data_IF_945242635949
#
_entry.id   IF_945242635949
#
_cell.length_a   1.000
_cell.length_b   1.000
_cell.length_c   1.000
_cell.angle_alpha   90.00
_cell.angle_beta   90.00
_cell.angle_gamma   90.00
#
_symmetry.space_group_name_H-M   'P 1'
#
loop_
_entity.id
_entity.type
_entity.pdbx_description
1 polymer ?
#
# COMPACT_ATOMS: atom_id res chain seq x y z
N UNK A 1 46.46 8.91 6.35
CA UNK A 1 45.69 9.85 6.02
C UNK A 1 44.48 8.91 4.91
N UNK A 2 45.05 9.04 3.47
CA UNK A 2 44.49 8.43 2.42
C UNK A 2 43.54 7.52 2.97
N UNK A 3 44.05 6.60 3.62
CA UNK A 3 42.95 5.27 3.99
C UNK A 3 42.11 5.15 5.17
N UNK A 4 41.75 6.65 5.80
CA UNK A 4 40.84 6.55 7.21
C UNK A 4 39.69 7.40 6.39
N UNK A 5 40.17 8.44 5.18
CA UNK A 5 38.89 8.75 4.01
C UNK A 5 38.11 7.76 3.21
N UNK A 6 39.28 7.18 2.66
CA UNK A 6 38.67 6.10 2.02
C UNK A 6 37.43 5.00 3.00
N UNK A 7 37.93 4.86 4.17
CA UNK A 7 36.98 3.83 5.14
C UNK A 7 35.62 4.63 5.53
N UNK A 8 36.11 6.64 6.00
CA UNK A 8 35.22 7.00 6.27
C UNK A 8 33.49 7.06 4.96
N UNK A 9 34.32 7.09 3.76
CA UNK A 9 33.45 7.42 2.11
C UNK A 9 32.92 5.47 2.16
N UNK A 10 33.85 4.44 2.28
CA UNK A 10 32.92 3.34 2.62
C UNK A 10 31.83 3.41 3.41
N UNK A 11 32.16 3.29 4.62
CA UNK A 11 31.02 3.93 5.74
C UNK A 11 30.04 4.60 5.12
N UNK A 12 30.35 6.22 4.72
CA UNK A 12 29.72 6.73 4.35
C UNK A 12 28.25 6.48 3.40
N UNK A 13 29.27 5.63 2.12
CA UNK A 13 28.03 4.92 1.26
C UNK A 13 27.06 3.57 1.48
N UNK A 14 27.43 3.32 2.59
CA UNK A 14 26.83 2.17 3.03
C UNK A 14 25.97 2.77 3.97
N UNK A 15 25.65 3.89 4.68
CA UNK A 15 24.75 4.47 5.66
C UNK A 15 23.85 5.24 4.29
N UNK A 16 24.36 5.89 3.43
CA UNK A 16 23.43 6.12 2.18
C UNK A 16 22.76 4.98 1.29
N UNK A 17 23.03 4.26 1.05
CA UNK A 17 22.35 2.71 0.83
C UNK A 17 21.30 2.80 1.99
N UNK A 18 21.27 2.23 3.19
CA UNK A 18 20.31 2.41 4.18
C UNK A 18 18.86 3.76 3.97
N UNK A 19 18.91 4.67 3.68
CA UNK A 19 18.36 5.14 4.05
C UNK A 19 17.55 5.04 3.07
N UNK A 20 17.92 5.25 1.74
CA UNK A 20 16.84 4.53 0.65
C UNK A 20 16.01 3.49 0.49
N UNK A 21 16.48 2.55 1.02
CA UNK A 21 15.65 1.70 1.50
C UNK A 21 14.59 1.97 2.32
N UNK A 22 15.09 2.41 3.52
CA UNK A 22 13.45 2.38 4.29
C UNK A 22 12.49 3.35 3.76
N UNK A 23 13.27 4.43 2.58
CA UNK A 23 11.84 4.94 2.41
C UNK A 23 10.81 4.22 1.03
N UNK A 24 11.23 3.45 0.36
CA UNK A 24 10.98 2.45 -0.18
C UNK A 24 10.34 1.12 0.29
N UNK A 25 10.89 0.63 1.71
CA UNK A 25 10.12 -0.18 2.06
C UNK A 25 8.38 -0.17 2.57
N UNK A 26 8.46 1.45 2.93
CA UNK A 26 7.23 1.64 3.69
C UNK A 26 6.18 1.61 2.50
N UNK A 27 6.04 2.59 1.23
CA UNK A 27 5.48 2.03 0.53
C UNK A 27 4.96 0.78 -0.23
N UNK A 28 5.68 -0.09 -0.45
CA UNK A 28 5.59 -1.84 -0.47
C UNK A 28 4.31 -2.31 0.69
N UNK A 29 4.55 -1.78 2.16
CA UNK A 29 3.53 -1.76 3.30
C UNK A 29 2.43 -1.23 2.99
N UNK A 30 2.15 -0.23 2.35
CA UNK A 30 0.50 0.14 1.58
C UNK A 30 0.14 -0.41 0.27
N UNK A 31 0.76 -1.08 -0.23
CA UNK A 31 0.53 -1.66 -1.60
C UNK A 31 0.13 -3.30 -1.00
N UNK A 32 0.98 -3.67 0.04
CA UNK A 32 0.72 -5.00 0.70
C UNK A 32 -0.36 -4.93 0.88
N UNK A 33 -1.38 -3.95 1.73
CA UNK A 33 -3.06 -3.70 2.54
C UNK A 33 -3.89 -3.88 1.03
N UNK A 34 -3.29 -3.59 -0.40
CA UNK A 34 -4.39 -3.30 -1.34
C UNK A 34 -5.38 -4.58 -1.26
N UNK A 35 -5.39 -5.54 -1.13
CA UNK A 35 -6.60 -6.70 -0.84
C UNK A 35 -7.92 -6.05 0.09
N UNK A 36 -7.65 -5.21 1.52
CA UNK A 36 -8.42 -5.00 1.94
C UNK A 36 -8.58 -3.09 2.33
N UNK A 37 -7.53 -2.57 1.21
CA UNK A 37 -7.55 -0.79 1.37
C UNK A 37 -6.91 -1.03 -0.19
N UNK A 38 -8.11 -1.08 -1.35
CA UNK A 38 -7.74 -0.55 -2.36
C UNK A 38 -7.14 0.99 -3.25
N UNK A 39 -7.65 2.03 -2.46
CA UNK A 39 -7.06 2.79 -2.42
C UNK A 39 -5.53 3.11 -2.13
N UNK A 40 -4.94 2.09 -1.75
CA UNK A 40 -3.56 2.11 -1.87
C UNK A 40 -2.96 2.27 -3.13
N UNK A 41 -3.29 1.75 -4.03
CA UNK A 41 -2.76 0.88 -5.43
C UNK A 41 -3.55 2.11 -6.42
N UNK A 42 -4.78 2.88 -6.14
CA UNK A 42 -5.56 3.24 -7.21
C UNK A 42 -6.45 4.24 -6.83
N UNK A 43 -5.78 5.97 -6.74
CA UNK A 43 -6.38 6.58 -6.36
C UNK A 43 -8.09 7.37 -7.17
N UNK A 44 -8.44 6.28 -8.11
CA UNK A 44 -9.76 6.42 -8.86
C UNK A 44 -10.55 5.56 -7.89
N UNK A 45 -10.25 4.57 -7.17
CA UNK A 45 -11.34 3.93 -6.40
C UNK A 45 -12.10 4.30 -4.79
N UNK A 46 -11.12 5.92 -4.53
CA UNK A 46 -11.46 6.75 -3.46
C UNK A 46 -13.12 6.81 -3.74
N UNK A 47 -13.65 6.61 -2.38
CA UNK A 47 -15.57 6.65 -2.19
C UNK A 47 -16.32 5.57 -3.81
N UNK A 48 -15.57 4.39 -3.86
CA UNK A 48 -16.26 3.98 -4.89
C UNK A 48 -17.16 3.06 -4.54
N UNK A 49 -17.15 2.57 -2.90
CA UNK A 49 -18.37 1.74 -2.25
C UNK A 49 -19.43 2.56 -1.55
N UNK A 50 -19.45 4.11 -2.08
CA UNK A 50 -20.38 5.13 -1.97
C UNK A 50 -20.94 5.20 -0.37
N UNK A 51 -19.78 4.54 0.30
CA UNK A 51 -19.87 4.97 2.09
C UNK A 51 -18.80 5.34 2.37
N UNK A 52 -18.83 6.15 3.70
CA UNK A 52 -17.68 7.01 4.27
C UNK A 52 -17.02 5.44 4.90
N UNK A 53 -15.52 5.36 4.58
CA UNK A 53 -15.23 3.79 5.43
C UNK A 53 -14.01 4.53 5.80
N UNK A 54 -13.37 4.47 7.45
CA UNK A 54 -11.74 4.59 7.79
C UNK A 54 -11.86 2.71 7.84
N UNK A 55 -10.09 3.01 7.55
CA UNK A 55 -9.44 1.52 8.19
C UNK A 55 -8.37 2.16 8.96
N UNK A 56 -7.74 1.34 9.62
CA UNK A 56 -6.86 1.44 10.38
C UNK A 56 -5.94 0.32 10.15
N UNK A 57 -5.19 0.21 10.34
CA UNK A 57 -4.16 -1.39 10.09
C UNK A 57 -2.92 -0.77 11.32
N UNK A 58 -2.64 -2.37 11.62
CA UNK A 58 -1.41 -1.85 13.08
C UNK A 58 -0.37 -3.00 12.41
N UNK A 59 0.55 -3.05 11.57
CA UNK A 59 1.59 -4.02 12.05
C UNK A 59 2.65 -4.23 12.40
N UNK A 60 3.12 -5.12 13.31
CA UNK A 60 4.14 -5.33 14.53
C UNK A 60 5.17 -6.14 13.75
N UNK A 61 6.60 -6.15 13.70
CA UNK A 61 7.29 -7.27 13.37
C UNK A 61 7.98 -7.76 14.59
N UNK A 62 8.22 -9.09 14.99
CA UNK A 62 8.68 -9.41 15.64
C UNK A 62 8.09 -9.12 17.36
N UNK A 63 6.90 -9.64 17.53
CA UNK A 63 6.37 -9.49 18.83
C UNK A 63 6.67 -8.77 19.91
N UNK A 64 8.10 -10.53 20.03
CA UNK A 64 9.24 -10.78 21.23
C UNK A 64 10.12 -9.27 21.57
N UNK A 65 10.61 -8.73 20.34
CA UNK A 65 11.79 -7.71 20.55
C UNK A 65 11.41 -6.45 20.66
N UNK A 66 12.32 -5.80 21.76
CA UNK A 66 11.77 -4.12 22.21
C UNK A 66 12.24 -3.50 20.86
N UNK A 67 11.71 -2.24 20.90
CA UNK A 67 11.90 -1.45 19.22
C UNK A 67 11.82 -2.22 17.71
N UNK A 68 11.27 -3.25 17.89
CA UNK A 68 10.69 -4.09 16.29
C UNK A 68 9.84 -3.13 15.63
N UNK A 69 10.37 -3.17 14.53
CA UNK A 69 9.67 -2.13 13.28
C UNK A 69 7.92 -2.61 13.88
N UNK A 70 7.60 -1.10 13.80
CA UNK A 70 5.82 -1.05 13.52
C UNK A 70 5.59 0.17 12.61
N UNK A 71 4.61 -0.77 12.11
CA UNK A 71 3.53 -0.04 10.99
C UNK A 71 2.11 0.46 11.22
N UNK A 72 1.69 1.87 11.37
CA UNK A 72 0.80 2.44 11.29
C UNK A 72 -0.09 2.94 10.09
N UNK A 73 -1.24 2.32 9.38
CA UNK A 73 -1.25 3.09 8.48
C UNK A 73 -2.53 3.30 8.65
N UNK A 74 -3.56 4.25 8.11
CA UNK A 74 -4.84 4.83 8.07
C UNK A 74 -5.01 5.39 6.91
N UNK A 75 -6.70 4.80 6.47
CA UNK A 75 -7.15 5.12 5.34
C UNK A 75 -8.53 5.60 5.56
N UNK A 76 -9.09 6.41 4.79
CA UNK A 76 -10.33 7.00 4.96
C UNK A 76 -10.74 7.65 3.27
N UNK A 77 -12.19 7.19 3.30
CA UNK A 77 -12.54 7.50 1.89
C UNK A 77 -13.89 7.46 1.59
N UNK A 78 -14.48 7.93 1.11
CA UNK A 78 -15.98 8.12 0.56
C UNK A 78 -16.34 9.04 -0.78
N UNK A 79 -18.07 8.67 -0.20
CA UNK A 79 -18.04 9.79 -2.24
C UNK A 79 -19.37 11.07 -1.47
N UNK A 80 -19.31 12.20 -2.15
CA UNK A 80 -19.80 13.37 -2.31
C UNK A 80 -20.67 13.33 -3.64
N UNK A 81 -21.46 14.58 -3.58
CA UNK A 81 -21.85 14.77 -5.24
C UNK A 81 -23.03 13.76 -5.76
N UNK A 82 -23.77 12.79 -4.92
CA UNK A 82 -24.36 11.75 -5.15
C UNK A 82 -23.84 10.58 -5.84
N UNK A 83 -22.31 10.26 -5.45
CA UNK A 83 -21.64 9.25 -5.54
C UNK A 83 -20.78 9.73 -7.07
N UNK A 84 -20.89 11.18 -7.34
CA UNK A 84 -19.90 11.51 -8.98
C UNK A 84 -18.67 11.59 -8.07
N UNK A 85 -18.58 12.23 -7.13
CA UNK A 85 -16.82 12.89 -6.82
C UNK A 85 -16.70 11.95 -5.37
N UNK A 86 -15.42 11.74 -5.41
CA UNK A 86 -14.81 10.35 -4.20
C UNK A 86 -14.03 11.25 -3.73
N UNK A 87 -14.14 11.67 -2.46
CA UNK A 87 -12.44 11.72 -1.54
C UNK A 87 -12.36 10.63 -1.27
N UNK A 88 -10.77 10.40 -0.73
CA UNK A 88 -10.00 10.04 0.26
C UNK A 88 -8.62 10.80 1.25
N UNK A 89 -8.61 9.82 1.67
CA UNK A 89 -7.40 10.37 2.33
C UNK A 89 -6.53 8.79 2.93
N UNK A 90 -5.10 8.84 2.62
CA UNK A 90 -4.16 7.67 3.56
C UNK A 90 -2.67 8.73 4.49
N UNK A 91 -2.74 8.34 5.79
CA UNK A 91 -1.48 8.35 6.08
C UNK A 91 -1.02 7.24 6.52
N UNK A 92 0.43 7.48 6.12
CA UNK A 92 1.09 6.22 7.15
C UNK A 92 2.61 6.54 7.80
N UNK A 93 2.63 5.81 9.63
CA UNK A 93 3.46 6.01 10.01
C UNK A 93 4.52 4.87 10.34
N UNK A 94 5.77 4.69 9.55
CA UNK A 94 6.39 3.64 9.47
C UNK A 94 7.88 3.88 10.15
N UNK A 95 8.23 2.91 11.57
CA UNK A 95 9.12 2.89 12.32
C UNK A 95 9.83 1.87 12.43
N UNK A 96 11.40 1.88 11.90
CA UNK A 96 12.14 1.03 11.51
C UNK A 96 13.57 1.40 12.30
N UNK A 97 13.30 1.04 14.04
CA UNK A 97 14.71 1.50 14.65
C UNK A 97 14.99 2.57 14.89
N UNK A 98 16.00 3.65 14.55
CA UNK A 98 15.72 4.97 14.53
C UNK A 98 15.39 5.68 13.36
N UNK A 99 15.08 4.81 12.30
CA UNK A 99 14.52 5.62 11.49
C UNK A 99 12.95 5.45 11.05
N UNK A 100 12.49 7.25 11.06
CA UNK A 100 10.97 6.78 11.00
C UNK A 100 10.37 7.72 10.09
N UNK A 101 9.65 7.39 9.28
CA UNK A 101 8.88 7.96 8.03
C UNK A 101 7.38 7.70 8.28
N UNK A 102 6.86 8.93 7.76
CA UNK A 102 5.55 9.62 7.85
C UNK A 102 4.83 9.91 6.33
N UNK A 103 4.25 9.46 5.61
CA UNK A 103 3.26 9.57 4.76
C UNK A 103 2.22 10.47 4.71
N UNK A 104 1.53 11.28 4.08
CA UNK A 104 0.36 11.76 3.96
C UNK A 104 -0.54 11.63 2.37
N UNK A 105 -1.19 11.19 2.52
CA UNK A 105 -2.07 11.28 1.11
C UNK A 105 -3.25 11.83 0.87
N UNK A 106 -3.81 12.92 0.04
CA UNK A 106 -5.46 12.75 -0.55
C UNK A 106 -5.40 12.24 -2.00
N UNK A 107 -6.71 12.10 -1.88
CA UNK A 107 -6.98 11.52 -3.60
C UNK A 107 -8.28 12.03 -3.21
N UNK A 108 -8.56 12.31 -4.35
CA UNK A 108 -9.92 12.99 -5.54
C UNK A 108 -10.20 11.98 -6.50
N UNK A 109 -11.64 11.21 -6.56
CA UNK A 109 -11.70 10.54 -8.06
C UNK A 109 -13.12 11.64 -8.60
N UNK A 110 -13.17 11.81 -10.09
CA UNK A 110 -14.45 11.69 -10.71
C UNK A 110 -15.05 10.65 -11.16
N UNK A 111 -15.97 10.23 -11.00
CA UNK A 111 -17.61 9.08 -11.76
C UNK A 111 -18.25 9.53 -12.51
N UNK A 112 -17.98 8.90 -13.67
CA UNK A 112 -19.05 8.83 -15.09
C UNK A 112 -19.84 7.48 -14.67
N UNK A 113 -21.43 7.55 -14.20
CA UNK A 113 -22.15 6.45 -14.50
C UNK A 113 -22.46 6.40 -15.73
N UNK A 114 -22.08 5.30 -16.22
CA UNK A 114 -22.53 4.50 -17.26
C UNK A 114 -23.82 3.71 -17.64
N UNK A 115 -24.52 2.92 -18.96
CA UNK A 115 -25.29 2.64 -18.46
C UNK A 115 -25.09 0.58 -17.57
N UNK A 116 -26.07 0.49 -17.61
CA UNK A 116 -25.78 -1.17 -17.24
C UNK A 116 -25.13 -0.81 -15.47
N UNK A 117 -25.57 -0.37 -14.70
CA UNK A 117 -25.36 0.29 -13.37
C UNK A 117 -23.08 0.40 -13.16
N UNK A 118 -23.08 0.53 -14.43
CA UNK A 118 -21.66 0.45 -14.57
C UNK A 118 -20.82 2.07 -14.00
N UNK A 119 -19.94 1.83 -13.52
CA UNK A 119 -19.05 3.24 -13.14
C UNK A 119 -17.38 3.37 -13.36
N UNK A 120 -17.33 4.26 -14.03
CA UNK A 120 -15.65 4.71 -14.69
C UNK A 120 -15.13 5.83 -14.07
N UNK A 121 -14.20 5.87 -13.53
CA UNK A 121 -13.69 6.72 -12.42
C UNK A 121 -12.50 6.85 -13.03
N UNK A 122 -12.43 8.35 -12.51
CA UNK A 122 -10.69 9.13 -12.72
C UNK A 122 -9.64 9.38 -11.52
N UNK A 123 -8.70 9.09 -11.20
CA UNK A 123 -8.21 10.06 -9.87
C UNK A 123 -7.27 10.46 -9.90
N UNK A 124 -6.97 11.00 -8.84
CA UNK A 124 -5.94 11.90 -9.26
C UNK A 124 -5.33 12.36 -7.20
N UNK A 125 -4.31 12.09 -7.02
CA UNK A 125 -3.49 11.89 -5.64
C UNK A 125 -2.28 12.62 -5.51
N UNK A 126 -2.18 13.51 -4.57
CA UNK A 126 -1.05 14.25 -4.15
C UNK A 126 -1.08 14.20 -2.25
N UNK A 127 0.42 13.98 -2.15
CA UNK A 127 0.80 14.00 -0.82
C UNK A 127 2.31 14.34 -0.86
N UNK A 128 2.60 14.13 0.69
CA UNK A 128 4.15 14.87 1.57
C UNK A 128 4.53 13.23 1.86
N UNK A 129 6.05 12.59 1.71
CA UNK A 129 6.61 11.75 2.50
C UNK A 129 7.73 12.25 3.51
N UNK A 130 7.61 12.42 4.19
CA UNK A 130 8.86 12.93 5.33
C UNK A 130 9.73 11.88 5.37
N UNK A 131 10.58 12.06 4.99
CA UNK A 131 11.87 11.21 4.80
C UNK A 131 13.12 11.30 5.72
N UNK A 132 13.62 10.55 6.80
CA UNK A 132 14.75 10.41 7.22
C UNK A 132 15.54 10.37 6.22
N UNK A 133 16.59 11.29 6.10
CA UNK A 133 17.90 11.42 4.94
C UNK A 133 19.26 11.63 5.78
N UNK A 134 20.15 10.09 5.98
CA UNK A 134 20.92 10.77 6.78
C UNK A 134 22.03 11.54 6.26
N UNK A 135 22.57 12.68 6.52
CA UNK A 135 23.69 13.77 6.41
C UNK A 135 24.54 12.62 6.79
N UNK A 136 26.13 12.96 5.88
CA UNK A 136 27.24 11.59 6.66
C UNK A 136 28.59 13.14 6.93
N UNK A 137 27.82 14.34 6.47
CA UNK A 137 29.12 15.12 6.44
C UNK A 137 28.51 15.93 7.68
N UNK A 138 27.22 15.89 7.77
CA UNK A 138 26.92 16.42 9.80
C UNK A 138 26.40 15.22 10.91
N UNK A 139 27.00 13.78 10.04
CA UNK A 139 26.41 12.93 11.07
C UNK A 139 24.99 12.75 11.39
N UNK A 140 24.04 13.46 10.89
CA UNK A 140 23.09 14.02 11.57
C UNK A 140 22.06 13.21 10.46
N UNK A 141 20.49 13.09 11.34
CA UNK A 141 19.73 12.77 10.23
C UNK A 141 18.88 13.77 10.10
N UNK A 142 18.25 14.52 9.22
CA UNK A 142 17.69 15.07 7.95
C UNK A 142 16.54 14.52 7.65
N UNK A 143 15.41 15.33 8.14
CA UNK A 143 13.83 14.74 7.65
C UNK A 143 14.04 16.06 6.62
N UNK A 144 13.27 15.25 5.48
CA UNK A 144 13.40 15.90 4.01
C UNK A 144 11.87 15.37 3.41
N UNK A 145 10.94 16.17 3.27
CA UNK A 145 9.72 16.36 2.44
C UNK A 145 9.99 15.81 0.82
N UNK A 146 8.76 15.02 0.23
CA UNK A 146 9.00 14.48 -0.93
C UNK A 146 7.99 14.99 -1.09
N UNK A 147 7.29 15.64 -2.41
CA UNK A 147 5.89 15.26 -3.07
C UNK A 147 5.80 14.33 -3.46
N UNK A 148 4.64 13.79 -3.35
CA UNK A 148 3.96 12.38 -4.26
C UNK A 148 2.77 12.61 -5.18
N UNK A 149 2.69 12.49 -6.41
CA UNK A 149 1.97 12.56 -6.91
C UNK A 149 1.17 11.25 -7.75
N UNK A 150 0.05 11.34 -7.44
CA UNK A 150 -0.25 9.95 -8.61
C UNK A 150 -1.65 9.97 -9.54
N UNK A 151 -1.81 9.23 -9.99
CA UNK A 151 -3.16 8.84 -10.99
C UNK A 151 -3.91 7.49 -11.26
N UNK A 152 -4.93 7.58 -11.79
CA UNK A 152 -5.76 6.00 -12.06
C UNK A 152 -7.07 6.49 -12.86
N UNK A 153 -7.30 5.43 -13.38
CA UNK A 153 -8.76 4.98 -13.82
C UNK A 153 -9.09 3.56 -12.89
N UNK A 154 -10.68 3.56 -13.08
CA UNK A 154 -11.14 2.20 -12.48
C UNK A 154 -12.50 2.45 -13.09
N UNK A 155 -13.07 0.98 -13.27
CA UNK A 155 -13.69 0.68 -13.73
C UNK A 155 -14.74 -0.59 -12.83
N UNK A 156 -16.06 -0.13 -12.60
CA UNK A 156 -16.85 -1.14 -11.35
C UNK A 156 -18.14 -1.31 -12.11
N UNK A 157 -18.63 -2.48 -11.87
CA UNK A 157 -19.47 -2.86 -12.45
C UNK A 157 -20.04 -4.13 -11.69
N UNK A 158 -21.43 -4.67 -11.76
CA UNK A 158 -21.68 -5.86 -10.92
C UNK A 158 -21.16 -7.17 -11.64
N UNK A 159 -20.30 -7.23 -13.08
CA UNK A 159 -19.90 -8.63 -13.02
C UNK A 159 -18.43 -8.18 -13.40
N UNK A 160 -17.90 -7.11 -13.42
CA UNK A 160 -16.24 -7.35 -13.19
C UNK A 160 -16.05 -5.61 -12.78
N UNK A 161 -14.76 -5.62 -12.01
CA UNK A 161 -14.31 -4.29 -11.78
C UNK A 161 -12.56 -4.61 -12.52
N UNK A 162 -11.75 -3.33 -13.07
CA UNK A 162 -10.54 -3.69 -13.55
C UNK A 162 -10.34 -1.86 -13.37
N UNK A 163 -8.79 -1.78 -13.47
CA UNK A 163 -8.64 -0.61 -13.08
C UNK A 163 -6.90 -0.51 -13.40
N UNK A 164 -6.10 0.77 -14.05
CA UNK A 164 -4.96 1.32 -14.36
C UNK A 164 -4.63 1.85 -13.29
N UNK A 165 -3.27 2.30 -12.88
CA UNK A 165 -3.18 3.19 -11.86
C UNK A 165 -1.85 3.52 -12.17
N UNK A 166 -1.00 4.66 -12.03
CA UNK A 166 0.47 4.96 -11.08
C UNK A 166 0.11 5.75 -9.85
N UNK A 167 0.31 4.86 -8.66
CA UNK A 167 -0.20 5.31 -8.00
C UNK A 167 1.21 6.59 -7.44
N UNK A 168 2.42 6.85 -7.90
CA UNK A 168 3.86 7.53 -7.69
C UNK A 168 4.41 7.33 -9.42
N UNK A 169 4.06 9.01 -9.48
CA UNK A 169 4.36 9.57 -10.67
C UNK A 169 5.87 10.29 -10.20
N UNK A 170 5.82 10.90 -9.15
CA UNK A 170 6.75 12.05 -8.29
C UNK A 170 8.47 11.72 -7.82
N UNK A 171 8.84 12.00 -7.45
CA UNK A 171 10.29 12.23 -6.42
C UNK A 171 11.13 11.97 -6.67
N UNK A 172 11.95 13.17 -7.49
CA UNK A 172 13.28 12.87 -7.49
C UNK A 172 13.84 13.99 -6.47
N UNK A 173 14.56 13.62 -5.17
CA UNK A 173 15.03 14.03 -4.10
C UNK A 173 16.46 14.58 -4.36
N UNK A 174 16.60 15.88 -5.66
CA UNK A 174 18.11 15.98 -5.70
C UNK A 174 18.78 16.33 -3.96
N UNK A 175 20.13 15.85 -3.66
CA UNK A 175 20.91 16.94 -2.80
C UNK A 175 21.32 17.81 -3.26
N UNK A 176 21.75 18.49 -1.93
CA UNK A 176 22.18 20.46 -2.50
C UNK A 176 24.24 20.07 -3.14
N UNK A 177 24.30 18.98 -3.57
CA UNK A 177 25.58 18.31 -3.90
C UNK A 177 25.37 17.78 -5.33
N UNK A 178 23.89 17.30 -5.47
CA UNK A 178 24.13 16.31 -6.84
C UNK A 178 24.13 15.33 -7.29
N UNK A 179 24.73 14.69 -6.14
CA UNK A 179 25.66 13.34 -5.75
C UNK A 179 25.02 12.18 -5.46
N UNK A 180 23.45 12.52 -4.95
CA UNK A 180 22.34 11.18 -4.62
C UNK A 180 20.93 11.49 -5.25
N UNK A 181 21.11 10.60 -6.03
CA UNK A 181 19.86 10.29 -6.50
C UNK A 181 18.55 9.11 -5.82
N UNK A 182 18.03 9.80 -5.26
CA UNK A 182 16.71 8.45 -4.94
C UNK A 182 15.98 7.90 -6.02
N UNK A 183 16.17 6.81 -6.32
CA UNK A 183 15.83 6.74 -7.39
C UNK A 183 13.84 5.86 -7.04
N UNK A 184 13.15 6.95 -7.11
CA UNK A 184 11.72 6.63 -6.52
C UNK A 184 11.16 5.67 -7.91
N UNK A 185 10.86 4.37 -6.62
CA UNK A 185 9.96 3.22 -7.49
C UNK A 185 8.32 3.90 -7.98
N UNK A 186 8.31 3.92 -9.51
CA UNK A 186 7.49 3.98 -9.78
C UNK A 186 6.77 2.93 -10.75
N UNK A 187 5.72 2.22 -9.79
CA UNK A 187 4.99 1.15 -10.78
C UNK A 187 3.70 1.40 -11.08
N UNK A 188 3.44 1.10 -12.65
CA UNK A 188 2.30 1.04 -13.29
C UNK A 188 1.91 0.26 -12.65
N UNK A 189 0.69 0.28 -11.86
CA UNK A 189 -0.32 -1.02 -11.85
C UNK A 189 -1.66 -0.96 -12.48
N UNK A 190 -2.17 -2.65 -12.53
CA UNK A 190 -2.91 -3.15 -13.87
C UNK A 190 -3.92 -4.22 -13.01
N UNK A 191 -5.05 -3.83 -12.38
CA UNK A 191 -5.97 -4.62 -11.50
C UNK A 191 -6.93 -5.05 -12.47
N UNK A 192 -7.77 -5.81 -11.91
CA UNK A 192 -8.70 -6.81 -12.90
C UNK A 192 -9.61 -8.14 -11.67
N UNK A 193 -10.36 -8.28 -11.84
CA UNK A 193 -11.17 -9.13 -11.05
C UNK A 193 -12.72 -9.15 -11.20
N UNK A 194 -13.57 -10.38 -11.02
CA UNK A 194 -14.90 -10.64 -11.16
C UNK A 194 -15.60 -11.25 -9.98
N UNK A 195 -16.25 -10.56 -9.91
CA UNK A 195 -17.35 -11.08 -8.57
C UNK A 195 -18.21 -12.26 -9.09
N UNK A 196 -18.30 -13.44 -8.71
CA UNK A 196 -18.89 -14.52 -9.12
C UNK A 196 -20.23 -15.19 -7.82
N UNK A 197 -21.42 -15.17 -7.99
CA UNK A 197 -22.10 -15.49 -7.08
C UNK A 197 -21.93 -17.04 -6.97
N UNK A 198 -21.56 -17.79 -5.64
CA UNK A 198 -21.69 -19.49 -5.97
C UNK A 198 -22.82 -19.82 -4.76
N UNK A 199 -23.26 -19.05 -4.60
CA UNK A 199 -24.36 -19.66 -3.96
C UNK A 199 -25.38 -18.64 -3.26
N UNK A 200 -26.49 -18.73 -2.39
CA UNK A 200 -27.38 -17.61 -1.88
C UNK A 200 -27.07 -16.65 -1.25
N UNK A 201 -25.65 -16.76 -0.40
CA UNK A 201 -24.65 -15.70 0.37
C UNK A 201 -23.35 -15.79 0.32
N UNK A 202 -22.82 -16.19 -0.80
CA UNK A 202 -21.63 -16.52 -0.97
C UNK A 202 -20.95 -15.90 -2.17
N UNK A 203 -19.99 -14.92 -2.15
CA UNK A 203 -19.32 -14.06 -3.32
C UNK A 203 -18.00 -14.90 -3.75
N UNK A 204 -17.56 -15.17 -4.34
CA UNK A 204 -15.90 -15.27 -4.76
C UNK A 204 -15.41 -14.38 -5.54
N UNK A 205 -14.27 -13.90 -5.54
CA UNK A 205 -14.14 -12.44 -6.21
C UNK A 205 -12.13 -13.41 -6.70
N UNK A 206 -12.45 -13.64 -7.37
CA UNK A 206 -10.99 -14.45 -8.44
C UNK A 206 -10.28 -12.86 -8.49
N UNK A 207 -8.77 -12.37 -8.44
CA UNK A 207 -8.43 -11.45 -9.27
C UNK A 207 -7.19 -11.06 -9.16
N UNK A 208 -6.60 -10.76 -10.27
CA UNK A 208 -5.04 -10.31 -10.47
C UNK A 208 -4.68 -8.96 -10.60
N UNK A 209 -3.60 -8.49 -9.68
CA UNK A 209 -3.03 -7.28 -9.87
C UNK A 209 -1.90 -8.04 -10.92
N UNK A 210 -1.38 -6.69 -11.55
CA UNK A 210 0.35 -6.83 -12.26
C UNK A 210 0.52 -5.56 -12.00
N UNK A 211 2.37 -5.45 -11.82
CA UNK A 211 2.64 -4.32 -11.85
C UNK A 211 3.97 -4.19 -12.08
N UNK A 212 4.45 -3.27 -13.10
CA UNK A 212 5.25 -2.78 -13.78
C UNK A 212 6.31 -1.80 -13.56
N UNK A 213 7.93 -2.04 -13.19
CA UNK A 213 8.65 -0.70 -13.01
C UNK A 213 9.34 -1.27 -14.20
N UNK A 214 9.90 -0.27 -14.91
CA UNK A 214 10.60 0.03 -16.39
C UNK A 214 11.61 -0.60 -16.34
N UNK A 215 12.71 -0.70 -14.94
CA UNK A 215 13.94 -1.80 -14.89
C UNK A 215 14.06 -3.16 -14.06
N UNK A 216 12.86 -3.61 -13.42
CA UNK A 216 12.23 -4.59 -13.08
C UNK A 216 11.60 -5.98 -13.81
N UNK A 217 11.39 -7.21 -13.16
CA UNK A 217 10.71 -7.86 -13.47
C UNK A 217 8.99 -7.26 -13.31
N UNK A 218 8.55 -8.35 -14.23
CA UNK A 218 6.91 -7.99 -14.09
C UNK A 218 6.53 -8.72 -12.35
N UNK A 219 5.66 -7.89 -11.81
CA UNK A 219 4.86 -8.01 -10.50
C UNK A 219 3.60 -8.76 -10.89
N UNK A 220 3.40 -9.83 -10.03
CA UNK A 220 2.15 -10.27 -10.27
C UNK A 220 1.34 -10.91 -9.35
N UNK A 221 0.48 -10.70 -8.64
CA UNK A 221 -0.19 -11.24 -7.29
C UNK A 221 -2.15 -11.82 -7.91
N UNK A 222 -1.73 -12.72 -8.00
CA UNK A 222 -2.80 -14.21 -8.30
C UNK A 222 -3.37 -14.04 -6.63
N UNK A 223 -5.37 -13.56 -6.83
CA UNK A 223 -5.44 -13.46 -5.35
C UNK A 223 -7.14 -13.88 -5.71
N UNK A 224 -7.48 -14.96 -4.69
CA UNK A 224 -8.89 -15.30 -4.23
C UNK A 224 -9.69 -14.81 -3.04
N UNK A 225 -10.57 -14.39 -3.32
CA UNK A 225 -11.40 -13.45 -2.15
C UNK A 225 -12.89 -14.51 -1.33
N UNK A 226 -13.22 -14.72 -0.50
CA UNK A 226 -14.66 -15.23 -0.55
C UNK A 226 -15.20 -14.27 0.40
N UNK A 227 -16.45 -14.07 0.46
CA UNK A 227 -17.67 -13.28 1.30
C UNK A 227 -18.45 -14.16 1.71
N UNK A 228 -18.79 -14.30 2.78
CA UNK A 228 -20.10 -15.13 3.20
C UNK A 228 -21.11 -14.40 3.90
N UNK A 229 -22.49 -14.29 3.99
CA UNK A 229 -23.47 -13.81 4.77
C UNK A 229 -22.97 -11.91 4.39
N UNK A 230 -22.14 -11.95 3.85
CA UNK A 230 -21.60 -10.22 3.49
C UNK A 230 -20.48 -9.99 4.99
N UNK A 231 -20.80 -10.96 6.27
CA UNK A 231 -20.01 -10.90 7.35
C UNK A 231 -18.82 -11.20 8.00
N UNK A 232 -18.30 -12.47 6.83
CA UNK A 232 -16.88 -13.22 6.67
C UNK A 232 -16.70 -12.69 5.47
N UNK A 233 -15.13 -12.65 5.37
CA UNK A 233 -14.33 -12.45 4.29
C UNK A 233 -13.39 -13.22 4.38
N UNK A 234 -12.51 -14.02 3.60
CA UNK A 234 -11.31 -14.86 3.20
C UNK A 234 -10.80 -14.28 2.58
N UNK A 235 -9.48 -14.19 2.31
CA UNK A 235 -8.90 -13.75 1.00
C UNK A 235 -7.62 -14.42 0.92
N UNK A 236 -6.85 -15.42 0.10
CA UNK A 236 -5.21 -15.82 0.06
C UNK A 236 -4.85 -15.05 -1.46
N UNK A 237 -3.68 -14.99 -1.03
CA UNK A 237 -3.07 -14.06 -2.59
C UNK A 237 -1.45 -14.97 -2.79
N UNK A 238 -1.38 -15.00 -3.71
CA UNK A 238 0.01 -15.48 -3.95
C UNK A 238 0.69 -14.66 -4.80
N UNK A 239 2.03 -13.70 -4.38
CA UNK A 239 2.52 -12.43 -4.34
C UNK A 239 3.84 -12.73 -5.42
N UNK A 240 3.90 -12.20 -6.55
CA UNK A 240 5.37 -12.72 -7.14
C UNK A 240 5.90 -11.49 -7.37
N UNK A 241 7.38 -11.58 -7.25
CA UNK A 241 7.96 -9.84 -7.61
C UNK A 241 7.54 -9.02 -7.02
N UNK A 242 6.90 -8.31 -5.79
CA UNK A 242 6.11 -7.64 -4.76
C UNK A 242 7.08 -6.04 -5.83
N UNK A 243 6.11 -5.23 -5.61
CA UNK A 243 6.58 -3.76 -6.65
C UNK A 243 7.55 -2.89 -5.48
N UNK A 244 7.95 -3.52 -4.65
CA UNK A 244 8.99 -3.01 -3.57
C UNK A 244 10.60 -3.29 -4.06
N UNK A 245 11.33 -2.40 -3.59
CA UNK A 245 12.64 -2.52 -3.91
C UNK A 245 13.39 -3.74 -3.58
N UNK A 246 12.59 -4.67 -2.63
CA UNK A 246 13.35 -6.18 -3.37
C UNK A 246 12.15 -7.29 -3.62
N UNK A 247 12.51 -7.58 -4.71
CA UNK A 247 11.45 -8.49 -5.10
C UNK A 247 11.28 -10.18 -4.07
N UNK A 248 10.24 -9.43 -3.92
CA UNK A 248 9.68 -10.95 -3.11
C UNK A 248 8.80 -11.70 -3.45
N UNK A 249 8.53 -13.87 -3.20
CA UNK A 249 7.42 -14.08 -3.56
C UNK A 249 7.06 -14.62 -1.94
N UNK A 250 5.79 -14.27 -1.72
CA UNK A 250 4.93 -14.75 -0.52
C UNK A 250 3.54 -14.96 -0.79
N UNK A 251 2.98 -15.65 0.16
CA UNK A 251 1.37 -16.01 0.30
C UNK A 251 1.37 -15.19 1.20
N UNK A 252 0.00 -14.65 0.98
CA UNK A 252 -0.64 -13.46 1.88
C UNK A 252 -2.30 -14.13 1.70
N UNK A 253 -2.34 -13.91 3.38
CA UNK A 253 -3.64 -14.84 3.70
C UNK A 253 -4.59 -13.43 4.45
N UNK A 254 -5.61 -13.21 4.46
CA UNK A 254 -6.33 -12.73 5.46
C UNK A 254 -8.00 -13.42 5.93
N UNK A 255 -8.44 -13.04 7.00
CA UNK A 255 -9.62 -12.98 7.26
C UNK A 255 -10.22 -11.31 7.70
N UNK A 256 -11.57 -11.10 7.16
CA UNK A 256 -12.04 -10.14 8.27
C UNK A 256 -13.73 -10.49 8.75
N UNK A 257 -13.90 -10.01 9.93
CA UNK A 257 -15.19 -10.91 10.14
C UNK A 257 -15.74 -9.11 10.48
N UNK A 258 -16.97 -8.93 10.77
CA UNK A 258 -18.34 -8.17 10.85
C UNK A 258 -18.57 -7.91 12.10
N UNK A 259 -17.62 -7.62 12.86
CA UNK A 259 -18.07 -7.52 14.44
C UNK A 259 -19.44 -7.05 15.09
N UNK A 260 -19.62 -5.50 14.37
CA UNK A 260 -20.91 -4.90 14.52
C UNK A 260 -21.52 -4.36 13.59
N UNK A 261 -22.50 -3.70 13.32
CA UNK A 261 -23.26 -3.07 12.13
C UNK A 261 -22.23 -2.00 11.48
N UNK A 262 -21.28 -1.56 12.08
CA UNK A 262 -20.28 -0.34 11.78
C UNK A 262 -18.81 -0.67 11.86
N UNK A 263 -18.72 -1.97 12.85
CA UNK A 263 -16.82 -2.08 12.92
C UNK A 263 -16.79 -3.74 12.36
N UNK A 264 -15.72 -3.65 11.31
CA UNK A 264 -14.65 -4.91 11.30
C UNK A 264 -13.83 -5.26 11.37
N UNK A 265 -13.08 -6.12 11.94
CA UNK A 265 -11.84 -6.64 12.04
C UNK A 265 -11.13 -7.42 11.05
N UNK A 266 -9.81 -6.79 10.77
CA UNK A 266 -9.14 -7.98 10.01
C UNK A 266 -7.90 -8.27 10.36
N UNK A 267 -7.43 -9.55 10.28
CA UNK A 267 -6.61 -10.01 10.42
C UNK A 267 -5.37 -10.59 8.71
N UNK A 268 -4.21 -9.79 8.96
CA UNK A 268 -3.69 -10.45 7.74
C UNK A 268 -2.55 -10.70 7.98
N UNK A 269 -2.07 -11.93 7.48
CA UNK A 269 -0.91 -12.98 7.33
C UNK A 269 0.35 -12.95 6.22
N UNK A 270 0.99 -12.41 6.43
CA UNK A 270 2.40 -12.80 5.02
C UNK A 270 3.10 -13.89 5.56
N UNK A 271 3.42 -14.64 4.41
CA UNK A 271 4.32 -15.80 4.60
C UNK A 271 6.28 -15.69 4.85
N UNK A 272 6.19 -14.26 4.25
CA UNK A 272 7.50 -13.36 4.33
C UNK A 272 7.47 -11.97 4.72
N UNK A 273 8.72 -11.45 5.08
CA UNK A 273 8.41 -9.87 4.83
C UNK A 273 9.27 -9.46 4.05
N UNK A 274 8.31 -8.16 2.84
CA UNK A 274 8.24 -7.87 1.31
C UNK A 274 9.06 -6.73 1.43
N UNK A 275 9.79 -6.20 2.71
CA UNK A 275 10.41 -4.80 2.25
C UNK A 275 12.11 -5.36 3.19
N UNK A 276 12.35 -6.52 3.35
CA UNK A 276 13.48 -6.44 3.90
C UNK A 276 14.56 -7.62 2.86
N UNK A 277 15.81 -7.47 2.62
CA UNK A 277 16.54 -8.56 1.60
C UNK A 277 16.92 -9.51 2.44
N UNK A 278 16.79 -9.45 3.50
CA UNK A 278 17.59 -10.53 4.86
C UNK A 278 16.28 -10.75 4.98
N UNK A 279 15.61 -10.84 4.72
CA UNK A 279 13.96 -11.63 5.02
C UNK A 279 14.31 -13.09 5.42
N UNK A 280 14.97 -13.68 4.64
CA UNK A 280 15.72 -15.32 4.89
C UNK A 280 16.50 -15.06 5.63
N UNK A 281 17.31 -14.66 6.10
CA UNK A 281 18.25 -14.06 7.80
C UNK A 281 17.97 -14.51 9.06
N UNK A 282 16.34 -13.95 8.95
CA UNK A 282 15.54 -13.58 9.97
C UNK A 282 15.08 -14.43 10.94
N UNK A 283 14.91 -15.20 11.68
CA UNK A 283 14.13 -16.27 12.48
C UNK A 283 12.58 -16.35 12.28
N UNK A 284 12.19 -14.97 12.95
CA UNK A 284 10.56 -14.91 11.91
C UNK A 284 10.23 -14.06 10.53
N UNK A 285 9.98 -14.73 9.75
CA UNK A 285 9.92 -14.60 8.36
C UNK A 285 8.67 -13.90 8.26
N UNK A 286 7.00 -14.29 8.66
CA UNK A 286 6.41 -13.85 8.93
C UNK A 286 5.82 -12.64 9.41
N UNK A 287 5.08 -11.93 8.92
CA UNK A 287 4.59 -10.58 9.01
C UNK A 287 2.77 -10.93 9.97
N UNK A 288 2.64 -10.34 10.61
CA UNK A 288 1.39 -10.07 11.44
C UNK A 288 0.94 -8.79 11.37
N UNK A 289 -0.39 -8.66 10.93
CA UNK A 289 -1.30 -7.20 10.43
C UNK A 289 -2.58 -7.26 11.10
N UNK A 290 -2.85 -6.70 11.71
CA UNK A 290 -5.02 -6.21 12.20
C UNK A 290 -5.01 -5.29 11.54
N UNK A 291 -6.57 -5.18 11.22
CA UNK A 291 -7.08 -4.14 10.39
C UNK A 291 -8.58 -3.94 11.41
N UNK A 292 -8.96 -2.59 11.77
CA UNK A 292 -10.15 -2.38 12.00
C UNK A 292 -10.34 -1.42 11.06
N UNK A 293 -11.76 -1.63 10.54
CA UNK A 293 -12.78 -0.81 10.03
C UNK A 293 -13.33 -0.33 10.26
N UNK A 294 -14.18 0.79 9.89
CA UNK A 294 -15.45 1.88 10.63
C UNK A 294 -16.02 2.20 9.41
N UNK A 295 -17.23 1.77 9.46
CA UNK A 295 -18.47 2.45 8.48
C UNK A 295 -19.80 2.86 9.47
N UNK A 296 -20.06 4.17 9.15
CA UNK A 296 -21.14 4.71 10.32
C UNK A 296 -22.67 4.44 9.22
N UNK A 297 -22.78 4.00 8.44
CA UNK A 297 -23.75 3.76 7.49
C UNK A 297 -24.00 2.33 7.56
N UNK A 298 -23.99 1.52 7.65
CA UNK A 298 -24.20 0.03 7.28
C UNK A 298 -22.84 0.01 6.22
N UNK A 299 -22.23 -1.46 6.91
CA UNK A 299 -21.41 -2.10 5.36
C UNK A 299 -21.94 -2.61 3.99
N UNK A 300 -23.10 -1.84 3.52
CA UNK A 300 -23.40 -2.40 2.52
C UNK A 300 -22.17 -2.99 1.28
N UNK A 301 -22.32 -4.75 0.98
CA UNK A 301 -21.25 -5.03 -0.20
C UNK A 301 -21.34 -4.14 -1.38
N UNK A 302 -20.30 -3.53 -1.94
CA UNK A 302 -20.21 -3.10 -3.09
C UNK A 302 -19.27 -3.37 -4.21
N UNK A 303 -19.06 -4.12 -4.97
CA UNK A 303 -18.17 -4.76 -5.64
C UNK A 303 -17.46 -3.85 -6.27
#
# INVERSE_FOLDING_TARGET
MRFIYSFSLLLAGSLVLLTTQAAQAQKEVLYSQYLLNPLSINPAYAGSRESFQLSAFLRRKWISVRYAPVTQSVSADGAIANGRIGLGFQALNDRMGLFATTGVYGSVAYRINLPALAKLSFGFQGGVSILPIFDVTTAASINKAVASLGVGVYYQSDRFFAGVSAPELGGQVTDITGRYLYKSVRPIMFQAGVPIEVGESTVLIPSVLVSKIADRPLGVDINLRAWFNEEVGLGLSYRQNSPGQIQTNYLQAFIEYQLTKAIRLGYIFNSQTPESPNAMQYDQKSVHEIMLRFSPNGLKFAY
#
